data_IF_524475864231
#
_entry.id   IF_524475864231
#
_cell.length_a   1.000
_cell.length_b   1.000
_cell.length_c   1.000
_cell.angle_alpha   90.00
_cell.angle_beta   90.00
_cell.angle_gamma   90.00
#
_symmetry.space_group_name_H-M   'P 1'
#
loop_
_entity.id
_entity.type
_entity.pdbx_description
1 polymer ?
#
# COMPACT_ATOMS: atom_id res chain seq x y z
N UNK A 1 31.90 16.91 48.51
CA UNK A 1 30.70 18.32 49.00
C UNK A 1 30.22 19.19 48.03
N UNK A 2 29.13 18.47 47.62
CA UNK A 2 27.93 19.34 47.91
C UNK A 2 27.78 20.79 47.20
N UNK A 3 26.52 20.51 46.14
CA UNK A 3 25.18 20.54 46.66
C UNK A 3 24.43 21.33 45.00
N UNK A 4 23.25 20.45 44.80
CA UNK A 4 22.08 21.19 44.71
C UNK A 4 21.82 22.40 43.36
N UNK A 5 20.95 22.67 42.90
CA UNK A 5 19.32 21.71 42.76
C UNK A 5 18.27 22.75 42.06
N UNK A 6 17.09 21.54 41.66
CA UNK A 6 15.87 21.71 41.02
C UNK A 6 15.31 22.45 42.17
N UNK A 7 14.06 23.02 41.88
CA UNK A 7 12.58 22.40 42.08
C UNK A 7 11.92 23.04 41.25
N UNK A 8 10.59 22.24 40.36
CA UNK A 8 9.29 21.76 40.37
C UNK A 8 8.50 22.38 40.43
N UNK A 9 7.23 22.19 39.16
CA UNK A 9 5.51 21.85 39.57
C UNK A 9 5.33 23.24 39.22
N UNK A 10 3.98 23.44 38.78
CA UNK A 10 2.85 22.64 38.98
C UNK A 10 1.40 23.28 37.66
N UNK A 11 0.58 22.35 36.46
CA UNK A 11 -0.65 23.01 36.45
C UNK A 11 -0.91 21.99 35.31
N UNK A 12 -2.38 21.24 35.61
CA UNK A 12 -3.02 20.61 34.49
C UNK A 12 -4.05 21.15 34.39
N UNK A 13 -5.15 20.55 33.95
CA UNK A 13 -6.34 20.02 32.67
C UNK A 13 -7.74 20.89 32.69
N UNK A 14 -8.19 20.91 31.51
CA UNK A 14 -9.08 20.88 31.10
C UNK A 14 -9.69 20.99 29.73
N UNK A 15 -10.31 20.09 29.27
CA UNK A 15 -11.77 19.75 28.69
C UNK A 15 -12.35 21.20 27.96
N UNK A 16 -12.34 21.16 26.73
CA UNK A 16 -13.89 21.62 26.02
C UNK A 16 -14.16 20.80 24.76
N UNK A 17 -14.99 20.61 24.32
CA UNK A 17 -15.79 19.76 23.20
C UNK A 17 -16.94 20.52 23.10
N UNK A 18 -16.85 21.01 21.60
CA UNK A 18 -18.40 21.34 20.91
C UNK A 18 -18.43 21.89 20.25
N UNK A 19 -19.31 21.87 18.73
CA UNK A 19 -19.82 22.51 18.26
C UNK A 19 -18.83 24.13 17.16
N UNK A 20 -19.04 24.44 15.97
CA UNK A 20 -20.29 23.96 14.97
C UNK A 20 -20.37 24.63 14.16
N UNK A 21 -20.93 24.50 12.66
CA UNK A 21 -21.00 25.81 11.74
C UNK A 21 -20.36 26.64 11.25
N UNK A 22 -20.16 26.63 9.40
CA UNK A 22 -20.90 28.28 8.55
C UNK A 22 -19.83 27.32 7.44
N UNK A 23 -20.77 26.57 6.31
CA UNK A 23 -21.15 27.28 5.66
C UNK A 23 -21.18 28.82 4.78
N UNK A 24 -20.37 28.30 3.74
CA UNK A 24 -20.55 29.28 2.40
C UNK A 24 -20.54 29.12 0.90
N UNK A 25 -20.31 28.77 0.20
CA UNK A 25 -21.69 29.08 -0.93
C UNK A 25 -20.09 29.65 -1.74
N UNK A 26 -19.93 29.72 -2.96
CA UNK A 26 -20.75 29.70 -4.50
C UNK A 26 -20.80 29.04 -5.55
N UNK A 27 -21.56 28.66 -6.42
CA UNK A 27 -21.29 28.84 -7.92
C UNK A 27 -22.77 28.06 -8.61
N UNK A 28 -23.43 29.29 -8.69
CA UNK A 28 -24.94 29.35 -9.39
C UNK A 28 -24.74 29.66 -10.84
N UNK A 29 -25.33 28.65 -11.68
CA UNK A 29 -25.71 29.18 -12.94
C UNK A 29 -27.76 29.02 -13.38
N UNK A 30 -28.14 29.92 -13.26
CA UNK A 30 -29.87 30.11 -13.50
C UNK A 30 -29.72 30.31 -14.86
N UNK A 31 -30.99 30.20 -15.27
CA UNK A 31 -31.67 30.85 -16.58
C UNK A 31 -33.43 29.89 -16.76
N UNK A 32 -34.43 30.82 -17.25
CA UNK A 32 -35.48 30.96 -16.42
C UNK A 32 -36.72 30.13 -17.25
N UNK A 33 -38.18 30.75 -16.58
CA UNK A 33 -38.88 30.27 -17.50
C UNK A 33 -39.95 31.05 -17.76
N UNK A 34 -41.24 30.95 -18.27
CA UNK A 34 -42.72 31.69 -18.57
C UNK A 34 -43.49 30.67 -17.62
N UNK A 35 -44.13 31.51 -17.13
CA UNK A 35 -45.37 32.37 -16.92
C UNK A 35 -46.41 32.19 -18.27
N UNK A 36 -47.81 31.82 -17.79
CA UNK A 36 -49.03 32.20 -16.92
C UNK A 36 -50.09 31.43 -16.99
N UNK A 37 -51.24 31.92 -15.94
CA UNK A 37 -51.38 32.16 -15.19
C UNK A 37 -53.16 31.92 -14.55
N UNK A 38 -53.41 32.12 -13.57
CA UNK A 38 -55.08 32.57 -13.08
C UNK A 38 -55.81 30.97 -12.84
N UNK A 39 -56.45 30.96 -12.13
CA UNK A 39 -56.87 31.73 -10.90
C UNK A 39 -57.91 30.83 -9.47
N UNK A 40 -58.06 31.24 -8.62
CA UNK A 40 -58.32 30.46 -7.34
C UNK A 40 -59.45 30.86 -7.36
N UNK A 41 -60.59 30.16 -6.07
CA UNK A 41 -61.08 30.43 -4.79
C UNK A 41 -62.51 29.59 -5.03
N UNK A 42 -62.82 28.79 -3.91
CA UNK A 42 -63.85 28.74 -3.16
C UNK A 42 -65.06 27.83 -3.38
N UNK A 43 -65.36 26.91 -1.93
CA UNK A 43 -66.16 26.74 -0.76
C UNK A 43 -67.33 26.73 -0.70
N UNK A 44 -67.23 25.14 -0.15
CA UNK A 44 -68.26 24.85 0.62
C UNK A 44 -68.70 23.11 0.73
N UNK A 45 -68.24 23.15 1.94
CA UNK A 45 -68.87 21.74 2.15
C UNK A 45 -70.74 21.53 2.06
N UNK A 46 -71.62 20.87 1.59
CA UNK A 46 -72.54 20.52 2.77
C UNK A 46 -72.27 18.42 2.70
N UNK A 47 -72.60 17.87 3.98
CA UNK A 47 -72.80 17.27 4.92
C UNK A 47 -73.98 16.13 4.13
N UNK A 48 -73.69 15.38 3.44
CA UNK A 48 -75.08 14.39 3.09
C UNK A 48 -74.32 12.77 2.82
N UNK A 49 -74.68 12.29 4.18
CA UNK A 49 -75.30 10.48 4.26
C UNK A 49 -76.70 10.47 3.73
N UNK A 50 -77.42 10.02 3.09
CA UNK A 50 -77.35 8.21 3.31
C UNK A 50 -77.01 7.37 2.64
N UNK A 51 -76.61 5.97 2.76
CA UNK A 51 -77.31 4.83 2.49
C UNK A 51 -77.50 4.54 1.04
N UNK A 52 -77.00 2.63 1.14
CA UNK A 52 -77.46 1.68 0.05
C UNK A 52 -76.58 1.57 -1.21
N UNK A 53 -76.09 0.15 -0.65
CA UNK A 53 -76.01 -0.76 -1.16
C UNK A 53 -75.09 -0.41 -2.97
N UNK A 54 -73.99 -0.40 -3.21
CA UNK A 54 -73.20 -1.08 -4.07
C UNK A 54 -71.93 -2.30 -3.97
N UNK A 55 -72.15 -3.29 -4.45
CA UNK A 55 -71.73 -4.66 -4.22
C UNK A 55 -70.06 -4.37 -3.67
N UNK A 56 -69.31 -4.73 -3.28
CA UNK A 56 -68.14 -5.22 -2.70
C UNK A 56 -67.58 -6.74 -3.64
N UNK A 57 -66.99 -5.71 -4.44
CA UNK A 57 -66.42 -6.89 -5.29
C UNK A 57 -65.31 -6.64 -4.95
N UNK A 58 -64.62 -7.81 -4.10
CA UNK A 58 -63.27 -7.56 -3.34
C UNK A 58 -62.48 -7.83 -4.56
N UNK A 59 -61.34 -6.15 -4.35
CA UNK A 59 -59.90 -6.68 -5.04
C UNK A 59 -59.23 -7.35 -4.63
N UNK A 60 -59.29 -9.18 -4.40
CA UNK A 60 -58.53 -9.67 -4.21
C UNK A 60 -56.95 -8.81 -5.06
N UNK A 61 -55.71 -8.95 -4.13
CA UNK A 61 -54.22 -8.55 -4.17
C UNK A 61 -54.05 -10.11 -5.08
N UNK A 62 -53.67 -10.25 -6.28
CA UNK A 62 -53.19 -11.12 -6.76
C UNK A 62 -51.46 -10.93 -6.20
N UNK A 63 -51.83 -11.90 -4.76
CA UNK A 63 -50.29 -12.64 -4.57
C UNK A 63 -49.87 -13.62 -5.83
N UNK A 64 -49.16 -13.34 -6.21
CA UNK A 64 -48.21 -14.02 -7.47
C UNK A 64 -47.43 -14.99 -6.31
N UNK A 65 -47.96 -16.20 -6.69
CA UNK A 65 -47.10 -17.12 -5.99
C UNK A 65 -45.50 -17.14 -5.96
N UNK A 66 -44.85 -16.50 -5.85
CA UNK A 66 -43.34 -16.53 -5.41
C UNK A 66 -42.96 -18.49 -5.38
N UNK A 67 -43.60 -19.24 -5.77
CA UNK A 67 -44.01 -21.01 -5.88
C UNK A 67 -43.04 -21.16 -7.23
N UNK A 68 -41.74 -20.89 -7.96
CA UNK A 68 -40.89 -21.75 -7.92
C UNK A 68 -40.45 -23.10 -7.33
N UNK A 69 -41.24 -23.32 -6.77
CA UNK A 69 -41.21 -24.75 -6.09
C UNK A 69 -39.94 -26.18 -5.82
N UNK A 70 -39.10 -25.75 -6.47
CA UNK A 70 -38.49 -26.84 -7.52
C UNK A 70 -37.41 -27.30 -6.67
N UNK A 71 -37.75 -28.31 -5.50
CA UNK A 71 -36.43 -29.02 -4.18
C UNK A 71 -35.71 -29.38 -5.37
N UNK A 72 -33.96 -28.89 -4.89
CA UNK A 72 -32.93 -29.37 -5.20
C UNK A 72 -32.97 -30.87 -5.30
N UNK A 73 -32.73 -31.95 -6.33
CA UNK A 73 -32.39 -33.10 -6.59
C UNK A 73 -30.80 -33.48 -5.89
N UNK A 74 -30.94 -35.10 -5.54
CA UNK A 74 -29.90 -35.55 -4.98
C UNK A 74 -28.29 -35.58 -5.73
N UNK A 75 -29.14 -35.17 -7.22
CA UNK A 75 -28.05 -35.62 -8.35
C UNK A 75 -27.43 -34.19 -8.63
N UNK A 76 -28.36 -33.38 -8.55
CA UNK A 76 -27.82 -31.80 -8.21
C UNK A 76 -27.00 -31.27 -7.13
N UNK A 77 -27.23 -31.66 -5.59
CA UNK A 77 -26.60 -31.52 -4.86
C UNK A 77 -25.00 -32.32 -5.05
N UNK A 78 -24.91 -33.74 -5.73
CA UNK A 78 -23.47 -34.26 -5.88
C UNK A 78 -22.90 -33.06 -6.43
N UNK A 79 -23.33 -33.35 -8.00
CA UNK A 79 -22.87 -32.29 -8.62
C UNK A 79 -22.24 -31.25 -8.16
N UNK A 80 -23.25 -30.34 -7.38
CA UNK A 80 -22.53 -29.24 -6.93
C UNK A 80 -21.84 -29.58 -5.95
N UNK A 81 -21.59 -30.33 -5.17
CA UNK A 81 -20.56 -30.63 -4.17
C UNK A 81 -19.18 -31.00 -4.78
N UNK A 82 -19.11 -31.26 -5.79
CA UNK A 82 -18.09 -31.92 -6.92
C UNK A 82 -17.61 -31.34 -7.04
N UNK A 83 -18.29 -29.43 -8.16
CA UNK A 83 -17.50 -28.88 -8.52
C UNK A 83 -17.05 -27.69 -7.59
N UNK A 84 -17.80 -27.76 -6.48
CA UNK A 84 -17.18 -27.21 -5.32
C UNK A 84 -16.20 -27.54 -4.67
N UNK A 85 -16.11 -28.75 -4.39
CA UNK A 85 -15.14 -29.62 -4.02
C UNK A 85 -13.39 -29.39 -4.62
N UNK A 86 -13.89 -29.09 -5.92
CA UNK A 86 -12.42 -29.39 -7.13
C UNK A 86 -11.83 -27.31 -7.00
N UNK A 87 -13.00 -26.82 -6.76
CA UNK A 87 -12.94 -24.91 -6.90
C UNK A 87 -12.24 -25.11 -5.63
N UNK A 88 -12.43 -25.32 -4.40
CA UNK A 88 -11.78 -25.39 -3.33
C UNK A 88 -10.27 -26.05 -2.80
N UNK A 89 -10.24 -26.76 -3.78
CA UNK A 89 -8.79 -27.27 -3.88
C UNK A 89 -8.18 -26.73 -4.68
N UNK A 90 -8.45 -25.86 -5.69
CA UNK A 90 -7.77 -25.11 -6.98
C UNK A 90 -7.27 -23.66 -6.12
N UNK A 91 -8.12 -23.22 -5.16
CA UNK A 91 -8.10 -21.60 -4.37
C UNK A 91 -7.13 -22.21 -3.30
N UNK A 92 -7.04 -22.84 -3.06
CA UNK A 92 -6.26 -23.51 -2.05
C UNK A 92 -4.78 -23.62 -2.70
N UNK A 93 -4.68 -24.34 -3.81
CA UNK A 93 -3.11 -24.40 -4.27
C UNK A 93 -2.81 -22.73 -5.17
N UNK A 94 -3.60 -22.25 -5.35
CA UNK A 94 -3.18 -20.52 -5.75
C UNK A 94 -2.82 -19.81 -4.52
N UNK A 95 -3.69 -20.12 -3.47
CA UNK A 95 -2.78 -19.39 -2.34
C UNK A 95 -1.78 -19.39 -1.93
N UNK A 96 -1.15 -20.87 -2.07
CA UNK A 96 -0.20 -21.45 -1.72
C UNK A 96 0.85 -20.66 -2.33
N UNK A 97 0.88 -20.61 -3.99
CA UNK A 97 1.49 -19.92 -4.74
C UNK A 97 1.73 -18.73 -4.47
N UNK A 98 0.67 -17.26 -4.20
CA UNK A 98 0.41 -16.49 -4.08
C UNK A 98 1.73 -15.96 -2.78
N UNK A 99 1.25 -16.68 -1.48
CA UNK A 99 1.92 -16.68 0.05
C UNK A 99 3.51 -16.87 -0.69
N UNK A 100 3.87 -17.37 -1.52
CA UNK A 100 5.18 -17.60 -1.58
C UNK A 100 5.66 -16.52 -2.94
N UNK A 101 5.17 -15.82 -3.40
CA UNK A 101 5.33 -14.54 -4.31
C UNK A 101 5.50 -13.40 -2.97
N UNK A 102 5.00 -13.53 -1.98
CA UNK A 102 5.34 -12.40 -1.33
C UNK A 102 6.50 -12.34 -0.48
N UNK A 103 7.07 -13.79 -0.01
CA UNK A 103 7.97 -14.12 0.56
C UNK A 103 9.44 -13.28 -0.38
N UNK A 104 9.14 -13.76 -1.53
CA UNK A 104 10.46 -13.46 -2.54
C UNK A 104 10.24 -11.49 -2.91
N UNK A 105 9.05 -10.84 -3.01
CA UNK A 105 9.04 -9.67 -3.18
C UNK A 105 9.28 -8.98 -1.83
N UNK A 106 9.12 -9.53 -0.83
CA UNK A 106 9.67 -9.51 0.30
C UNK A 106 11.51 -8.67 0.87
N UNK A 107 11.89 -10.43 0.60
CA UNK A 107 13.17 -10.42 0.19
C UNK A 107 13.72 -9.71 -0.81
N UNK A 108 13.30 -9.48 -2.17
CA UNK A 108 13.91 -8.33 -3.20
C UNK A 108 13.63 -6.99 -2.34
N UNK A 109 12.95 -6.56 -1.68
CA UNK A 109 12.53 -5.48 -0.95
C UNK A 109 13.53 -4.87 -0.25
N UNK A 110 13.73 -6.15 0.70
CA UNK A 110 14.81 -5.32 1.95
C UNK A 110 16.21 -6.02 1.28
N UNK A 111 16.30 -6.96 0.65
CA UNK A 111 17.59 -6.12 -0.47
C UNK A 111 18.12 -5.25 -0.86
N UNK A 112 17.12 -4.61 -1.60
CA UNK A 112 17.22 -3.24 -2.39
C UNK A 112 17.54 -2.24 -1.18
N UNK A 113 17.02 -2.37 0.05
CA UNK A 113 17.03 -1.67 0.89
C UNK A 113 18.68 -1.68 1.74
N UNK A 114 18.64 -2.63 1.92
CA UNK A 114 20.16 -3.27 2.34
C UNK A 114 21.56 -2.49 1.65
N UNK A 115 20.83 -2.91 0.33
CA UNK A 115 22.09 -2.00 -0.79
C UNK A 115 22.20 -0.58 -0.58
N UNK A 116 21.15 -0.14 -0.56
CA UNK A 116 20.61 1.50 -0.58
C UNK A 116 21.31 2.07 0.55
N UNK A 117 21.28 1.18 2.08
CA UNK A 117 21.72 1.63 3.38
C UNK A 117 23.59 1.92 3.23
N UNK A 118 23.88 0.90 2.19
CA UNK A 118 25.46 0.81 2.23
C UNK A 118 26.04 1.54 1.39
N UNK A 119 24.97 1.67 -0.04
CA UNK A 119 25.38 2.95 -0.94
C UNK A 119 25.50 4.03 -0.24
N UNK A 120 24.37 4.59 0.76
CA UNK A 120 24.45 6.16 1.47
C UNK A 120 25.16 6.17 2.27
N UNK A 121 25.79 5.11 3.10
CA UNK A 121 27.16 4.96 4.10
C UNK A 121 28.25 5.15 3.56
N UNK A 122 28.51 4.69 2.30
CA UNK A 122 29.30 5.00 1.15
C UNK A 122 29.69 7.03 0.66
N UNK A 123 28.49 7.06 -0.07
CA UNK A 123 28.12 8.47 -0.30
C UNK A 123 28.59 9.51 0.82
N UNK A 124 27.91 9.23 1.94
CA UNK A 124 28.29 9.98 3.35
C UNK A 124 29.98 10.08 3.49
N UNK A 125 30.33 8.51 3.45
CA UNK A 125 31.67 9.13 3.77
C UNK A 125 32.56 9.55 2.43
N UNK A 126 32.26 9.25 1.29
CA UNK A 126 32.85 10.22 0.51
C UNK A 126 32.63 12.18 0.19
N UNK A 127 31.89 12.04 0.69
CA UNK A 127 31.62 13.95 1.23
C UNK A 127 32.03 14.32 2.29
N UNK A 128 32.61 13.10 3.44
CA UNK A 128 33.13 13.82 4.78
C UNK A 128 34.73 13.72 4.42
N UNK A 129 35.32 12.20 3.52
CA UNK A 129 36.26 12.13 3.68
C UNK A 129 37.01 11.43 2.61
N UNK A 130 37.17 11.53 1.19
CA UNK A 130 37.57 11.11 0.44
C UNK A 130 38.75 9.70 0.44
N UNK A 131 39.53 9.91 1.13
CA UNK A 131 40.62 8.81 1.58
C UNK A 131 40.08 8.00 2.54
N UNK A 132 38.76 8.13 3.32
CA UNK A 132 38.46 7.09 4.24
C UNK A 132 38.55 5.51 3.63
N UNK A 133 39.07 4.71 4.82
CA UNK A 133 39.42 3.26 4.17
C UNK A 133 37.80 2.60 3.69
N UNK A 134 36.66 2.93 4.58
CA UNK A 134 35.71 2.42 3.83
C UNK A 134 35.20 2.74 2.10
N UNK A 135 36.11 3.45 1.01
CA UNK A 135 35.96 4.12 0.00
C UNK A 135 37.59 3.56 -0.58
N UNK A 136 38.50 2.72 0.08
CA UNK A 136 39.17 2.04 -0.26
C UNK A 136 39.46 1.07 -1.34
N UNK A 137 39.58 0.77 -2.69
CA UNK A 137 39.63 0.24 -3.90
C UNK A 137 39.60 -1.37 -3.59
N UNK A 138 38.63 -1.82 -3.56
CA UNK A 138 38.69 -3.59 -3.28
C UNK A 138 37.33 -3.93 -2.56
N UNK A 139 37.16 -5.29 -2.39
CA UNK A 139 36.16 -5.93 -2.40
C UNK A 139 36.23 -6.24 -0.44
N UNK A 140 34.67 -6.06 0.16
CA UNK A 140 34.20 -6.52 1.34
C UNK A 140 33.08 -7.06 1.16
N UNK A 141 33.28 -8.38 2.07
CA UNK A 141 32.17 -9.40 1.62
C UNK A 141 31.38 -9.37 3.39
N UNK A 142 30.12 -9.30 3.49
CA UNK A 142 29.77 -9.65 4.86
C UNK A 142 29.05 -10.98 4.52
N UNK A 143 28.95 -11.74 4.80
CA UNK A 143 28.47 -13.20 4.44
C UNK A 143 27.16 -13.04 5.47
N UNK A 144 26.26 -14.14 5.21
CA UNK A 144 25.02 -14.51 6.42
C UNK A 144 25.30 -14.44 7.52
N UNK A 145 24.22 -13.98 8.55
CA UNK A 145 24.24 -13.64 9.85
C UNK A 145 25.58 -12.46 10.42
N UNK A 146 26.26 -12.25 9.46
CA UNK A 146 26.80 -10.73 9.96
C UNK A 146 26.13 -9.81 10.07
N UNK A 147 25.30 -9.49 9.15
CA UNK A 147 24.62 -7.92 8.90
C UNK A 147 23.47 -8.17 10.13
N UNK A 148 23.73 -6.68 10.82
CA UNK A 148 22.72 -6.43 11.99
C UNK A 148 21.71 -6.26 11.50
N UNK A 149 20.51 -7.09 12.48
CA UNK A 149 19.21 -7.45 11.95
C UNK A 149 18.77 -7.88 10.28
N UNK A 150 19.29 -8.27 9.97
CA UNK A 150 19.64 -8.90 8.07
C UNK A 150 20.22 -10.47 7.85
N UNK A 151 20.49 -11.34 9.24
CA UNK A 151 20.67 -12.60 9.39
C UNK A 151 20.90 -13.69 7.80
N UNK A 152 19.31 -13.16 7.09
CA UNK A 152 19.45 -13.87 5.95
C UNK A 152 19.89 -13.41 4.51
N UNK A 153 20.49 -12.11 4.55
CA UNK A 153 20.94 -11.83 3.37
C UNK A 153 23.08 -11.54 3.86
N UNK A 154 23.80 -11.73 2.49
CA UNK A 154 24.66 -11.58 2.83
C UNK A 154 25.07 -10.36 1.72
N UNK A 155 25.96 -9.35 1.89
CA UNK A 155 26.35 -7.91 0.68
C UNK A 155 27.80 -8.42 0.21
N UNK A 156 27.75 -7.86 -0.40
CA UNK A 156 29.37 -7.98 -1.20
C UNK A 156 29.40 -6.61 -1.94
N UNK A 157 30.76 -6.03 -1.21
CA UNK A 157 30.64 -4.01 -1.75
C UNK A 157 31.71 -4.04 -2.47
N UNK A 158 32.08 -3.58 -3.81
CA UNK A 158 33.23 -3.59 -4.75
C UNK A 158 33.51 -2.31 -5.05
N UNK A 159 34.50 -1.75 -4.15
CA UNK A 159 34.96 -0.28 -4.87
C UNK A 159 36.40 -0.07 -6.39
N UNK A 160 35.92 0.29 -6.97
CA UNK A 160 37.26 0.66 -8.27
C UNK A 160 38.05 1.70 -8.31
N UNK A 161 38.93 2.43 -8.25
CA UNK A 161 39.02 3.52 -8.65
C UNK A 161 39.53 3.52 -10.45
N UNK A 162 38.83 4.94 -10.78
CA UNK A 162 39.14 5.05 -12.10
C UNK A 162 39.41 6.46 -12.29
N UNK A 163 40.02 7.32 -12.92
CA UNK A 163 40.21 8.41 -13.73
C UNK A 163 40.06 9.25 -14.82
N UNK A 164 40.17 10.13 -15.10
CA UNK A 164 39.71 11.00 -16.89
C UNK A 164 38.69 10.70 -17.19
N UNK A 165 38.77 9.71 -18.35
CA UNK A 165 37.70 9.38 -19.51
C UNK A 165 36.90 8.43 -18.76
N UNK A 166 37.27 7.31 -17.64
CA UNK A 166 36.60 6.61 -16.83
C UNK A 166 35.72 6.88 -16.02
N UNK A 167 35.94 8.45 -15.91
CA UNK A 167 34.85 9.20 -14.49
C UNK A 167 33.60 9.79 -15.39
N UNK A 168 33.83 10.55 -16.69
CA UNK A 168 33.03 10.94 -17.36
C UNK A 168 33.76 11.38 -19.19
N UNK A 169 32.77 11.28 -20.25
CA UNK A 169 33.45 11.89 -21.58
C UNK A 169 33.81 13.15 -21.13
N UNK A 170 35.59 13.34 -21.79
CA UNK A 170 36.03 14.88 -21.83
C UNK A 170 36.39 15.05 -20.21
N UNK A 171 36.45 14.34 -19.33
CA UNK A 171 37.03 14.85 -18.36
C UNK A 171 38.91 14.66 -17.98
N UNK A 172 39.28 15.56 -17.42
CA UNK A 172 41.01 15.59 -17.11
C UNK A 172 41.27 14.30 -16.77
N UNK A 173 42.40 13.91 -16.72
CA UNK A 173 43.08 12.86 -16.01
C UNK A 173 43.53 13.08 -14.88
N UNK A 174 43.21 14.75 -13.90
CA UNK A 174 43.30 14.83 -12.85
C UNK A 174 41.76 14.75 -12.17
N UNK A 175 40.46 14.16 -12.59
CA UNK A 175 39.75 13.77 -12.06
C UNK A 175 39.32 12.45 -12.11
N UNK A 176 39.35 12.01 -10.59
CA UNK A 176 39.19 10.78 -9.94
C UNK A 176 38.18 10.72 -9.18
N UNK A 177 37.29 9.37 -9.72
CA UNK A 177 36.49 8.80 -9.30
C UNK A 177 36.49 7.56 -9.18
N UNK A 178 34.92 7.04 -8.14
CA UNK A 178 35.27 5.64 -7.54
C UNK A 178 33.81 4.84 -7.73
N UNK A 179 34.16 4.05 -8.61
CA UNK A 179 32.82 3.03 -8.75
C UNK A 179 32.43 2.35 -7.58
N UNK A 180 31.22 1.67 -7.35
CA UNK A 180 30.73 1.44 -6.02
C UNK A 180 29.61 0.82 -6.77
N UNK A 181 29.91 -0.54 -6.21
CA UNK A 181 29.06 -2.12 -6.81
C UNK A 181 28.32 -2.39 -5.39
N UNK A 182 27.37 -2.73 -5.31
CA UNK A 182 26.90 -3.12 -3.96
C UNK A 182 26.11 -4.55 -4.76
N UNK A 183 26.05 -5.54 -4.22
CA UNK A 183 25.08 -6.70 -4.44
C UNK A 183 24.93 -7.36 -2.87
N UNK A 184 23.01 -7.34 -2.74
CA UNK A 184 22.93 -7.94 -1.73
C UNK A 184 22.11 -9.37 -1.82
N UNK A 185 22.17 -10.38 -1.67
CA UNK A 185 21.91 -11.64 -1.70
C UNK A 185 21.42 -12.62 -0.76
N UNK A 186 20.04 -13.26 -1.05
CA UNK A 186 19.06 -13.83 -0.60
C UNK A 186 18.51 -14.74 -0.42
N UNK A 187 17.62 -15.88 0.21
CA UNK A 187 17.56 -17.40 -0.02
C UNK A 187 16.08 -17.03 0.20
N UNK A 188 15.00 -16.89 -0.96
CA UNK A 188 13.57 -17.10 0.01
C UNK A 188 13.60 -18.55 -0.06
N UNK A 189 12.64 -18.24 1.24
CA UNK A 189 11.89 -19.72 2.07
C UNK A 189 10.29 -19.73 1.44
N UNK A 190 10.49 -20.73 0.14
CA UNK A 190 8.88 -21.39 -0.64
C UNK A 190 8.52 -22.05 0.32
N UNK A 191 7.03 -22.52 0.13
CA UNK A 191 6.57 -23.48 1.01
C UNK A 191 6.93 -25.03 0.77
N UNK A 192 7.70 -25.25 -0.19
CA UNK A 192 8.28 -26.39 -0.30
C UNK A 192 9.82 -26.31 -0.20
N UNK A 193 10.52 -25.35 0.62
CA UNK A 193 12.07 -25.76 1.10
C UNK A 193 12.55 -24.31 0.83
N UNK A 194 13.80 -24.30 0.59
CA UNK A 194 14.76 -23.23 0.74
C UNK A 194 15.15 -23.29 -1.23
N UNK A 195 14.21 -21.93 -1.39
CA UNK A 195 14.85 -21.71 -2.68
C UNK A 195 15.95 -21.13 -3.53
N UNK A 196 16.18 -21.10 -4.37
CA UNK A 196 17.00 -20.66 -5.05
C UNK A 196 17.73 -19.08 -4.73
N UNK A 197 18.78 -19.02 -4.53
CA UNK A 197 19.20 -17.79 -4.12
C UNK A 197 19.28 -16.34 -5.21
N UNK A 198 18.76 -15.63 -4.99
CA UNK A 198 18.49 -14.32 -5.64
C UNK A 198 19.58 -13.41 -5.20
N UNK A 199 19.55 -12.80 -6.00
CA UNK A 199 20.94 -11.45 -5.89
C UNK A 199 20.36 -10.09 -6.96
N UNK A 200 20.36 -8.89 -5.70
CA UNK A 200 20.53 -7.25 -6.43
C UNK A 200 21.49 -6.55 -6.48
N UNK A 201 21.89 -6.08 -7.52
CA UNK A 201 23.08 -5.43 -7.36
C UNK A 201 22.46 -3.75 -8.25
N UNK A 202 23.05 -3.09 -6.83
CA UNK A 202 23.12 -1.50 -7.35
C UNK A 202 24.65 -0.92 -7.50
N UNK A 203 24.30 -0.03 -8.93
CA UNK A 203 25.80 -0.14 -9.40
C UNK A 203 25.56 2.16 -9.21
N UNK A 204 26.87 2.52 -8.34
CA UNK A 204 26.66 4.12 -8.73
C UNK A 204 28.52 4.56 -8.68
N UNK A 205 28.13 5.90 -9.41
CA UNK A 205 29.76 6.33 -9.29
C UNK A 205 30.00 7.30 -8.62
N UNK A 206 30.96 7.58 -7.57
CA UNK A 206 31.31 8.47 -6.57
C UNK A 206 32.32 9.49 -7.33
N UNK A 207 32.17 11.14 -7.41
CA UNK A 207 33.06 11.80 -8.18
C UNK A 207 33.81 12.63 -6.65
N UNK A 208 35.27 13.10 -6.68
CA UNK A 208 35.55 13.85 -5.70
C UNK A 208 35.11 15.39 -5.74
N UNK A 209 34.34 16.08 -4.70
CA UNK A 209 33.95 17.29 -4.73
C UNK A 209 35.35 18.29 -4.66
N UNK A 210 35.97 19.15 -5.74
CA UNK A 210 36.56 20.12 -5.43
C UNK A 210 36.08 21.49 -5.33
#
# INVERSE_FOLDING_TARGET
MQRGGAPRRRAGPSRERSRRTRRGRRGRLHRPGRGDARRPLRRRQPRRRPDAERGRRGLRPREHPLSSGRGFTLVEILVATLILSVGIVAVAAGLHYALGGVEVGRGETAAVFLAEQRLELLKSAALEDWSSALLAAGTVVETYGTIANASRYRRETVVTDHAGRECATGAPSTVACKQVRVAVSYRPVSGGGRGHERRVDLVTVLVRRT
#
